data_IF_965074465134
#
_entry.id   IF_965074465134
#
_cell.length_a   1.000
_cell.length_b   1.000
_cell.length_c   1.000
_cell.angle_alpha   90.00
_cell.angle_beta   90.00
_cell.angle_gamma   90.00
#
_symmetry.space_group_name_H-M   'P 1'
#
loop_
_entity.id
_entity.type
_entity.pdbx_description
1 polymer ?
#
# COMPACT_ATOMS: atom_id res chain seq x y z
N UNK A 1 6.91 0.15 -2.58
CA UNK A 1 6.67 -0.60 -3.90
C UNK A 1 8.34 -1.49 -3.46
N UNK A 2 8.39 -2.90 -4.40
CA UNK A 2 9.68 -3.77 -4.80
C UNK A 2 10.24 -3.34 -6.44
N UNK A 3 11.32 -3.15 -6.13
CA UNK A 3 11.63 -2.92 -7.36
C UNK A 3 12.94 -3.82 -7.50
N UNK A 4 13.03 -4.83 -8.67
CA UNK A 4 14.00 -5.84 -8.94
C UNK A 4 15.26 -4.75 -9.41
N UNK A 5 16.49 -5.59 -9.72
CA UNK A 5 17.41 -5.28 -10.52
C UNK A 5 17.57 -5.35 -11.68
N UNK A 6 16.23 -6.41 -12.06
CA UNK A 6 15.81 -6.42 -13.49
C UNK A 6 15.17 -5.30 -14.19
N UNK A 7 14.65 -4.03 -13.38
CA UNK A 7 14.02 -3.02 -13.82
C UNK A 7 12.47 -3.39 -13.33
N UNK A 8 11.83 -4.67 -13.21
CA UNK A 8 10.36 -4.69 -12.51
C UNK A 8 9.92 -4.11 -11.78
N UNK A 9 8.66 -3.55 -11.23
CA UNK A 9 8.00 -3.29 -10.31
C UNK A 9 6.89 -4.17 -9.70
N UNK A 10 7.08 -4.39 -8.33
CA UNK A 10 5.94 -5.24 -7.58
C UNK A 10 5.57 -4.10 -6.58
N UNK A 11 3.94 -3.74 -7.31
CA UNK A 11 3.46 -2.89 -6.04
C UNK A 11 2.84 -3.88 -4.75
N UNK A 12 3.13 -3.22 -3.73
CA UNK A 12 3.37 -4.11 -2.25
C UNK A 12 2.20 -3.44 -1.82
N UNK A 13 1.99 -2.02 -1.23
CA UNK A 13 1.06 -1.35 -0.08
C UNK A 13 0.45 0.05 -0.66
N UNK A 14 -0.07 0.17 -0.07
CA UNK A 14 -0.57 1.34 -0.72
C UNK A 14 -1.49 2.03 0.87
N UNK A 15 -0.86 2.84 1.43
CA UNK A 15 -1.29 3.55 2.55
C UNK A 15 -2.34 5.21 2.07
N UNK A 16 -3.43 4.95 2.50
CA UNK A 16 -4.56 5.79 2.31
C UNK A 16 -5.27 6.61 3.53
N UNK A 17 -4.63 7.92 3.80
CA UNK A 17 -5.54 9.20 4.10
C UNK A 17 -6.38 9.89 3.89
N UNK A 18 -7.69 9.99 4.23
CA UNK A 18 -8.51 10.81 3.72
C UNK A 18 -9.57 11.23 4.72
N UNK A 19 -10.29 12.12 4.23
CA UNK A 19 -11.44 13.33 4.68
C UNK A 19 -12.59 12.67 4.13
N UNK A 20 -13.72 11.93 4.94
CA UNK A 20 -14.77 11.66 4.32
C UNK A 20 -15.62 13.13 4.64
N UNK A 21 -15.75 13.96 3.78
CA UNK A 21 -16.93 15.06 3.94
C UNK A 21 -18.35 14.75 4.46
N UNK A 22 -18.56 13.47 3.76
CA UNK A 22 -19.92 13.74 4.53
C UNK A 22 -20.23 13.15 5.54
N UNK A 23 -18.93 12.25 6.24
CA UNK A 23 -19.18 11.90 7.67
C UNK A 23 -19.27 13.08 8.27
N UNK A 24 -20.34 14.27 8.40
CA UNK A 24 -19.32 15.61 9.11
C UNK A 24 -19.93 15.39 10.60
N UNK A 25 -19.42 15.38 11.82
CA UNK A 25 -20.30 15.82 12.94
C UNK A 25 -20.18 17.27 13.60
N UNK A 26 -21.45 17.88 13.97
CA UNK A 26 -21.40 18.94 13.91
C UNK A 26 -20.96 19.40 15.40
N UNK A 27 -21.39 18.18 16.15
CA UNK A 27 -21.63 18.36 17.56
C UNK A 27 -20.48 17.85 18.32
N UNK A 28 -19.64 18.81 18.89
CA UNK A 28 -18.54 18.72 19.68
C UNK A 28 -18.63 19.39 21.02
N UNK A 29 -17.46 18.93 21.73
CA UNK A 29 -17.49 19.39 23.19
C UNK A 29 -15.99 20.38 22.79
N UNK A 30 -16.12 21.48 24.37
CA UNK A 30 -15.22 22.45 23.72
C UNK A 30 -13.83 22.88 23.57
N UNK A 31 -13.23 21.16 24.09
CA UNK A 31 -12.47 20.82 23.96
C UNK A 31 -11.61 20.01 23.00
N UNK A 32 -12.02 20.28 21.66
CA UNK A 32 -11.43 19.69 20.04
C UNK A 32 -10.35 19.81 19.84
N UNK A 33 -9.64 20.60 20.23
CA UNK A 33 -8.29 20.16 19.92
C UNK A 33 -7.85 19.28 20.41
N UNK A 34 -7.42 18.86 22.04
CA UNK A 34 -7.15 18.00 22.54
C UNK A 34 -7.83 16.70 22.70
N UNK A 35 -9.15 16.79 21.94
CA UNK A 35 -9.53 15.31 21.51
C UNK A 35 -9.10 14.92 19.90
N UNK A 36 -8.47 16.16 18.99
CA UNK A 36 -8.28 15.67 17.70
C UNK A 36 -6.58 14.87 18.16
N UNK A 37 -5.90 15.91 18.58
CA UNK A 37 -4.45 15.48 19.31
C UNK A 37 -4.33 13.80 19.62
N UNK A 38 -5.79 13.44 20.77
CA UNK A 38 -5.25 12.33 20.96
C UNK A 38 -5.91 11.11 20.08
N UNK A 39 -6.74 11.77 19.28
CA UNK A 39 -7.16 10.62 18.35
C UNK A 39 -6.46 10.26 17.24
N UNK A 40 -5.75 11.13 16.67
CA UNK A 40 -4.56 11.23 15.89
C UNK A 40 -3.67 10.63 16.38
N UNK A 41 -3.28 10.48 17.67
CA UNK A 41 -1.94 9.91 17.97
C UNK A 41 -2.59 8.18 18.04
N UNK A 42 -3.68 7.92 18.60
CA UNK A 42 -4.31 6.55 18.29
C UNK A 42 -4.11 6.09 17.04
N UNK A 43 -4.41 6.85 16.39
CA UNK A 43 -4.38 6.64 15.16
C UNK A 43 -3.21 6.23 14.31
N UNK A 44 -1.82 7.31 14.78
CA UNK A 44 -1.04 6.94 14.39
C UNK A 44 0.00 6.04 14.97
N UNK A 45 -0.58 5.48 15.78
CA UNK A 45 0.20 4.35 16.74
C UNK A 45 -0.43 2.96 16.08
N UNK A 46 -1.71 3.06 15.90
CA UNK A 46 -2.38 1.73 15.20
C UNK A 46 -1.52 1.68 13.73
N UNK A 47 -1.48 2.64 13.26
CA UNK A 47 -0.16 2.75 11.62
C UNK A 47 1.31 2.09 11.76
N UNK A 48 1.82 2.65 12.84
CA UNK A 48 2.93 2.15 13.00
C UNK A 48 3.28 0.65 13.40
N UNK A 49 1.84 -0.20 13.92
CA UNK A 49 1.83 -1.50 14.56
C UNK A 49 1.14 -1.66 13.08
N UNK A 50 0.88 -1.68 12.10
CA UNK A 50 0.04 -2.42 10.86
C UNK A 50 1.37 -2.23 10.01
N UNK A 51 2.09 -1.41 10.14
CA UNK A 51 3.33 -0.85 9.10
C UNK A 51 4.54 -2.28 9.55
N UNK A 52 4.12 -2.75 10.95
CA UNK A 52 5.07 -3.90 11.03
C UNK A 52 4.68 -5.61 10.74
N UNK A 53 3.36 -5.51 10.64
CA UNK A 53 2.25 -6.78 10.52
C UNK A 53 2.37 -7.22 9.12
N UNK A 54 2.64 -6.27 7.75
CA UNK A 54 2.32 -6.17 6.27
C UNK A 54 3.06 -6.83 5.94
N UNK A 55 3.31 -8.13 5.11
CA UNK A 55 4.11 -9.18 4.52
C UNK A 55 5.47 -7.90 3.75
N UNK A 56 5.12 -6.71 2.97
CA UNK A 56 6.35 -6.00 3.14
C UNK A 56 7.25 -5.99 4.29
N UNK A 57 6.98 -5.39 5.23
CA UNK A 57 7.74 -5.32 6.11
C UNK A 57 8.51 -6.47 6.89
N UNK A 58 7.66 -7.45 7.08
CA UNK A 58 7.93 -8.81 7.75
C UNK A 58 9.37 -9.84 7.03
N UNK A 59 9.08 -9.64 5.48
CA UNK A 59 9.67 -10.27 4.66
C UNK A 59 10.87 -10.03 4.30
N UNK A 60 10.89 -8.74 3.41
CA UNK A 60 11.40 -8.02 2.36
C UNK A 60 12.04 -7.06 3.03
N UNK A 61 11.62 -5.83 3.93
CA UNK A 61 12.46 -4.85 4.46
C UNK A 61 14.01 -5.14 4.61
N UNK A 62 14.15 -5.82 5.30
CA UNK A 62 15.98 -6.44 5.74
C UNK A 62 16.75 -6.98 4.83
N UNK A 63 16.12 -7.05 3.41
CA UNK A 63 16.20 -8.18 2.84
C UNK A 63 16.94 -7.50 0.94
N UNK A 64 16.85 -6.24 1.32
CA UNK A 64 16.86 -5.04 0.38
C UNK A 64 18.49 -5.51 0.12
N UNK A 65 19.07 -5.32 -1.26
CA UNK A 65 20.12 -5.28 -2.00
C UNK A 65 19.99 -4.44 -3.42
N UNK A 66 21.17 -4.08 -3.73
CA UNK A 66 21.16 -3.36 -5.06
C UNK A 66 21.16 -4.48 -6.21
N UNK A 67 21.76 -5.86 -5.84
CA UNK A 67 22.04 -6.93 -6.61
C UNK A 67 20.51 -7.94 -6.79
N UNK A 68 19.14 -7.25 -5.90
CA UNK A 68 18.13 -8.29 -6.46
C UNK A 68 17.21 -6.91 -6.34
N UNK A 69 16.86 -6.70 -5.02
CA UNK A 69 15.50 -5.18 -5.08
C UNK A 69 16.06 -4.48 -4.52
N UNK A 70 15.10 -3.09 -4.36
CA UNK A 70 15.22 -2.11 -3.56
C UNK A 70 13.93 -1.90 -3.21
N UNK A 71 13.27 -0.62 -1.93
CA UNK A 71 11.82 -1.07 -1.77
C UNK A 71 12.18 1.07 -1.70
N UNK A 72 10.83 1.35 -2.53
CA UNK A 72 10.88 2.92 -2.54
C UNK A 72 9.38 3.61 -2.33
N UNK A 73 8.81 4.45 -1.94
CA UNK A 73 7.55 4.84 -2.25
C UNK A 73 7.61 6.00 -2.84
N UNK A 74 6.33 6.06 -2.92
CA UNK A 74 5.47 7.39 -3.76
C UNK A 74 4.30 8.18 -3.38
N UNK A 75 4.08 9.59 -3.27
CA UNK A 75 3.34 10.15 -2.95
C UNK A 75 2.67 10.35 -3.65
N UNK A 76 1.40 10.33 -3.42
CA UNK A 76 0.58 11.31 -4.52
C UNK A 76 -1.05 11.74 -4.26
N UNK A 77 -1.91 12.29 -4.39
CA UNK A 77 -2.71 12.72 -4.13
C UNK A 77 -4.15 11.80 -5.34
N UNK A 78 -5.27 11.76 -4.52
CA UNK A 78 -5.81 10.86 -5.05
C UNK A 78 -6.07 9.36 -4.86
N UNK A 79 -7.25 8.70 -5.55
CA UNK A 79 -7.36 7.29 -5.11
C UNK A 79 -6.13 6.54 -6.35
N UNK A 80 -5.49 5.47 -5.53
CA UNK A 80 -4.06 4.60 -5.62
C UNK A 80 -4.96 3.79 -6.74
N UNK A 81 -3.78 3.80 -7.96
CA UNK A 81 -3.75 3.16 -9.08
C UNK A 81 -3.19 1.86 -9.16
N UNK A 82 -2.66 1.76 -8.00
CA UNK A 82 -1.74 0.72 -8.14
C UNK A 82 -2.57 -0.83 -7.64
N UNK A 83 -2.36 -1.82 -8.61
CA UNK A 83 -2.63 -3.31 -8.87
C UNK A 83 -1.94 -4.27 -7.79
N UNK A 84 -2.20 -4.03 -6.53
CA UNK A 84 -1.81 -4.93 -5.13
C UNK A 84 -1.91 -6.61 -6.08
N UNK A 85 -2.89 -6.65 -6.42
CA UNK A 85 -2.89 -8.43 -7.02
C UNK A 85 -5.03 -8.94 -6.55
N UNK A 86 -5.16 -9.68 -6.90
CA UNK A 86 -5.81 -9.65 -6.90
C UNK A 86 -6.64 -10.98 -4.92
N UNK A 87 -5.59 -10.83 -4.29
CA UNK A 87 -6.11 -11.42 -3.18
C UNK A 87 -5.24 -10.20 -2.02
N UNK A 88 -5.46 -8.87 -3.01
CA UNK A 88 -4.90 -7.72 -1.93
C UNK A 88 -5.77 -7.49 -0.84
N UNK A 89 -5.14 -7.19 0.62
CA UNK A 89 -5.89 -7.22 1.53
C UNK A 89 -5.93 -5.51 2.09
N UNK A 90 -7.12 -4.88 2.34
CA UNK A 90 -7.50 -3.82 3.32
C UNK A 90 -7.54 -4.05 4.46
N UNK A 91 -7.00 -2.96 5.29
CA UNK A 91 -7.62 -3.07 6.62
C UNK A 91 -7.55 -1.21 7.14
N UNK A 92 -8.90 -1.32 7.52
CA UNK A 92 -9.42 0.02 7.77
C UNK A 92 -8.56 0.23 9.93
N UNK A 93 -7.76 1.20 9.52
CA UNK A 93 -6.49 1.74 10.62
C UNK A 93 -7.17 2.01 11.94
N UNK A 94 -8.88 3.01 11.48
CA UNK A 94 -9.05 3.78 12.39
C UNK A 94 -9.78 4.79 11.44
N UNK A 95 -10.66 5.13 12.07
CA UNK A 95 -12.13 6.49 11.54
C UNK A 95 -12.43 7.27 12.29
N UNK A 96 -12.24 8.61 12.28
CA UNK A 96 -12.60 9.50 13.51
C UNK A 96 -13.40 10.75 13.27
N UNK A 97 -14.43 10.98 13.33
CA UNK A 97 -15.43 11.97 12.70
C UNK A 97 -14.72 13.59 13.34
N UNK A 98 -15.03 14.44 12.52
CA UNK A 98 -14.62 15.61 12.66
C UNK A 98 -15.63 16.90 11.85
N UNK A 99 -15.63 18.24 12.88
CA UNK A 99 -16.43 18.90 11.95
C UNK A 99 -16.35 19.28 9.97
N UNK A 100 -14.73 18.91 9.43
CA UNK A 100 -14.51 19.15 8.36
C UNK A 100 -15.11 17.67 7.79
N UNK A 101 -15.65 16.80 8.45
CA UNK A 101 -15.29 15.45 7.70
C UNK A 101 -14.39 14.10 8.79
N UNK A 102 -15.11 13.13 8.63
CA UNK A 102 -14.34 12.16 8.94
C UNK A 102 -12.81 11.28 8.36
N UNK A 103 -11.69 11.65 9.36
CA UNK A 103 -10.19 11.28 9.20
C UNK A 103 -10.51 9.76 8.98
N UNK A 104 -10.10 9.38 8.16
CA UNK A 104 -10.17 7.58 7.90
C UNK A 104 -8.40 7.25 7.36
N UNK A 105 -8.04 6.19 8.19
CA UNK A 105 -6.34 5.59 7.72
C UNK A 105 -6.74 4.45 7.04
N UNK A 106 -6.48 3.57 6.27
CA UNK A 106 -6.13 2.34 5.49
C UNK A 106 -4.69 2.35 5.29
N UNK A 107 -4.58 0.81 5.29
CA UNK A 107 -3.63 0.03 4.52
C UNK A 107 -4.28 -0.95 3.28
N UNK A 108 -3.54 -1.17 2.18
CA UNK A 108 -4.17 -1.86 1.47
C UNK A 108 -2.72 -2.72 1.02
N UNK A 109 -2.58 -4.13 1.13
CA UNK A 109 -1.35 -5.12 0.56
C UNK A 109 -1.20 -5.69 -0.15
N UNK A 110 -0.54 -6.03 -0.88
CA UNK A 110 -0.53 -7.26 -1.40
C UNK A 110 -0.22 -8.86 -0.74
N UNK A 111 -0.84 -9.91 -0.96
CA UNK A 111 -0.37 -10.91 -0.39
C UNK A 111 0.26 -11.95 -0.80
N UNK A 112 0.01 -12.32 -2.50
CA UNK A 112 0.28 -12.65 -3.35
C UNK A 112 2.12 -12.20 -3.91
N UNK A 113 2.87 -12.81 -4.15
CA UNK A 113 4.65 -12.47 -4.64
C UNK A 113 4.90 -13.19 -5.87
N UNK A 114 4.34 -13.62 -6.54
CA UNK A 114 4.42 -14.56 -7.57
C UNK A 114 3.99 -13.88 -8.29
N UNK A 115 4.48 -12.99 -9.37
CA UNK A 115 4.03 -12.80 -10.70
C UNK A 115 3.79 -13.81 -11.26
N UNK A 116 3.10 -14.20 -12.11
CA UNK A 116 2.74 -15.16 -13.32
C UNK A 116 3.44 -14.27 -14.51
N UNK A 117 4.54 -15.30 -14.70
CA UNK A 117 5.15 -15.04 -16.24
C UNK A 117 4.19 -15.35 -17.28
N UNK A 118 3.75 -14.19 -17.79
CA UNK A 118 2.94 -14.16 -19.08
C UNK A 118 4.05 -14.91 -19.93
N UNK A 119 4.34 -15.93 -20.22
CA UNK A 119 4.55 -17.20 -21.21
C UNK A 119 4.64 -15.76 -22.17
N UNK A 120 5.53 -15.42 -22.71
CA UNK A 120 6.12 -15.09 -23.99
C UNK A 120 6.27 -15.99 -25.08
N UNK A 121 5.41 -15.97 -25.98
CA UNK A 121 5.73 -16.78 -27.38
C UNK A 121 6.82 -17.51 -27.48
N UNK A 122 7.37 -18.51 -27.44
CA UNK A 122 8.98 -19.10 -27.74
C UNK A 122 8.57 -18.81 -29.32
N UNK A 123 9.01 -17.65 -29.89
CA UNK A 123 9.09 -17.80 -31.15
C UNK A 123 10.16 -19.06 -31.83
N UNK A 124 9.82 -20.18 -32.16
CA UNK A 124 10.30 -20.88 -33.23
C UNK A 124 11.38 -20.63 -33.83
N UNK A 125 12.32 -20.06 -34.23
CA UNK A 125 13.14 -20.25 -35.27
C UNK A 125 13.41 -22.06 -35.86
N UNK A 126 12.47 -22.33 -36.43
CA UNK A 126 11.88 -23.31 -37.51
C UNK A 126 13.80 -23.27 -38.50
N UNK A 127 15.31 -23.53 -38.40
CA UNK A 127 16.40 -23.18 -39.09
C UNK A 127 15.88 -24.21 -40.39
N UNK A 128 15.59 -23.97 -41.51
CA UNK A 128 15.40 -25.02 -42.66
C UNK A 128 16.90 -25.57 -42.97
N UNK A 129 16.66 -27.34 -42.68
CA UNK A 129 17.76 -28.16 -42.98
C UNK A 129 17.00 -28.03 -44.39
N UNK A 130 18.06 -27.53 -45.38
CA UNK A 130 18.32 -28.75 -46.83
C UNK A 130 19.30 -29.20 -47.30
N UNK A 131 19.46 -30.53 -47.60
CA UNK A 131 19.89 -31.14 -47.97
C UNK A 131 21.28 -30.54 -49.69
#
# INVERSE_FOLDING_TARGET
MLYTCDGEVLPMETWTFSVDEEDQQLTWANDIKSQLYLQLSVMLRSAMVAARMTPLHRYYVKKQSCDTFVILYKLGEGASELDLGSEAKRIDLGRFPTPVGAFKLEVAYRTQMAKERALSPREGHESPNQV
#
